data_IF_911820103821
#
_entry.id   IF_911820103821
#
_cell.length_a   1.000
_cell.length_b   1.000
_cell.length_c   1.000
_cell.angle_alpha   90.00
_cell.angle_beta   90.00
_cell.angle_gamma   90.00
#
_symmetry.space_group_name_H-M   'P 1'
#
loop_
_entity.id
_entity.type
_entity.pdbx_description
1 polymer ?
#
# COMPACT_ATOMS: atom_id res chain seq x y z
N UNK A 1 55.45 -4.66 15.50
CA UNK A 1 54.09 -5.34 15.28
C UNK A 1 53.23 -4.80 15.49
N UNK A 2 52.90 -4.87 17.19
CA UNK A 2 51.43 -4.27 17.80
C UNK A 2 51.00 -2.91 17.35
N UNK A 3 51.44 -2.01 17.04
CA UNK A 3 50.78 -0.76 16.46
C UNK A 3 50.27 -0.89 15.35
N UNK A 4 50.98 -1.70 14.31
CA UNK A 4 49.72 -1.85 13.16
C UNK A 4 48.49 -2.37 13.31
N UNK A 5 48.90 -3.81 13.70
CA UNK A 5 47.42 -4.40 14.17
C UNK A 5 46.03 -3.48 14.79
N UNK A 6 46.69 -2.70 15.61
CA UNK A 6 45.98 -1.27 16.25
C UNK A 6 45.15 -0.21 15.07
N UNK A 7 46.09 0.25 14.62
CA UNK A 7 45.57 0.50 13.52
C UNK A 7 44.58 0.17 12.84
N UNK A 8 44.67 -1.18 12.19
CA UNK A 8 43.40 -1.91 11.24
C UNK A 8 42.63 -2.19 12.46
N UNK A 9 42.27 -2.48 13.46
CA UNK A 9 41.44 -2.80 14.43
C UNK A 9 40.55 -1.09 14.29
N UNK A 10 41.26 -0.02 14.40
CA UNK A 10 40.69 1.10 14.53
C UNK A 10 39.71 1.23 12.97
N UNK A 11 40.36 1.24 12.13
CA UNK A 11 39.86 1.29 11.08
C UNK A 11 38.25 0.32 10.70
N UNK A 12 38.78 -0.91 10.66
CA UNK A 12 37.59 -2.29 10.58
C UNK A 12 36.12 -1.37 11.58
N UNK A 13 36.64 -0.98 12.77
CA UNK A 13 35.60 -0.88 13.50
C UNK A 13 34.79 0.62 12.89
N UNK A 14 35.81 1.66 12.66
CA UNK A 14 35.28 2.89 11.72
C UNK A 14 34.31 2.54 10.35
N UNK A 15 35.05 1.22 9.77
CA UNK A 15 34.09 0.99 8.44
C UNK A 15 32.93 0.17 9.12
N UNK A 16 33.07 -0.25 10.07
CA UNK A 16 31.46 -1.05 10.41
C UNK A 16 30.70 -0.23 10.89
N UNK A 17 30.96 0.84 11.60
CA UNK A 17 30.22 2.01 12.17
C UNK A 17 29.62 2.74 10.89
N UNK A 18 30.37 3.13 9.85
CA UNK A 18 30.13 3.93 8.81
C UNK A 18 28.88 3.04 8.09
N UNK A 19 28.87 1.56 7.83
CA UNK A 19 27.72 0.62 7.24
C UNK A 19 26.84 0.66 7.87
N UNK A 20 26.78 0.36 9.17
CA UNK A 20 25.65 0.87 9.85
C UNK A 20 24.47 1.97 9.91
N UNK A 21 25.28 3.24 9.90
CA UNK A 21 24.32 4.37 9.66
C UNK A 21 23.39 4.29 9.27
N UNK A 22 23.71 4.17 7.97
CA UNK A 22 22.30 4.19 6.48
C UNK A 22 21.09 3.12 6.98
N UNK A 23 21.29 2.15 7.65
CA UNK A 23 20.39 1.17 7.79
C UNK A 23 19.45 1.55 9.27
N UNK A 24 20.07 2.66 9.74
CA UNK A 24 19.17 3.04 11.27
C UNK A 24 18.05 4.27 10.81
N UNK A 25 18.44 5.00 9.67
CA UNK A 25 17.35 5.84 8.85
C UNK A 25 16.42 5.59 8.16
N UNK A 26 16.20 4.27 8.05
CA UNK A 26 14.78 4.20 7.67
C UNK A 26 14.06 3.82 7.74
N UNK A 27 14.19 3.09 9.28
CA UNK A 27 13.27 2.98 10.63
C UNK A 27 12.01 4.42 10.83
N UNK A 28 12.53 5.25 10.37
CA UNK A 28 12.08 6.98 11.10
C UNK A 28 10.79 7.11 9.98
N UNK A 29 10.35 6.61 8.56
CA UNK A 29 9.33 7.09 7.63
C UNK A 29 8.11 6.52 8.32
N UNK A 30 7.97 5.86 9.32
CA UNK A 30 6.20 5.48 9.98
C UNK A 30 5.59 6.68 9.99
N UNK A 31 5.62 7.80 9.51
CA UNK A 31 4.19 8.70 9.96
C UNK A 31 3.19 7.66 9.32
N UNK A 32 2.00 8.32 9.94
CA UNK A 32 0.59 7.59 10.38
C UNK A 32 0.37 7.37 8.90
N UNK A 33 -0.20 6.17 8.15
CA UNK A 33 -0.62 6.30 6.60
C UNK A 33 -1.77 7.09 6.65
N UNK A 34 -1.75 8.21 4.97
CA UNK A 34 -3.18 8.55 4.90
C UNK A 34 -4.24 7.87 4.30
N UNK A 35 -5.52 7.49 4.91
CA UNK A 35 -6.57 6.85 4.10
C UNK A 35 -7.24 7.52 3.91
N UNK A 36 -7.98 6.84 2.39
CA UNK A 36 -8.65 7.67 1.57
C UNK A 36 -9.88 6.49 1.20
N UNK A 37 -10.80 6.29 1.84
CA UNK A 37 -11.93 5.93 1.25
C UNK A 37 -13.29 5.85 0.10
N UNK A 38 -13.29 5.15 -0.81
CA UNK A 38 -14.11 5.99 -1.84
C UNK A 38 -14.98 4.96 -2.08
N UNK A 39 -16.09 4.89 -1.26
CA UNK A 39 -17.51 3.71 -1.45
C UNK A 39 -17.73 4.51 -3.22
N UNK A 40 -18.20 3.82 -3.59
CA UNK A 40 -18.86 3.27 -5.25
C UNK A 40 -20.21 2.64 -4.92
N UNK A 41 -21.37 3.82 -5.72
CA UNK A 41 -22.51 3.40 -5.33
C UNK A 41 -23.12 2.74 -6.48
N UNK A 42 -23.68 1.88 -6.34
CA UNK A 42 -24.18 0.61 -8.25
C UNK A 42 -23.28 0.87 -9.57
N UNK A 43 -21.51 0.97 -8.75
CA UNK A 43 -20.61 0.81 -9.54
C UNK A 43 -20.19 -0.51 -9.69
N UNK A 44 -20.30 -1.26 -10.44
CA UNK A 44 -20.14 -3.03 -10.86
C UNK A 44 -18.36 -2.70 -11.41
N UNK A 45 -18.00 -3.68 -11.22
CA UNK A 45 -16.78 -4.41 -11.76
C UNK A 45 -16.13 -4.06 -13.37
N UNK A 46 -17.28 -4.06 -13.79
CA UNK A 46 -16.99 -3.53 -15.85
C UNK A 46 -17.00 -2.19 -15.84
N UNK A 47 -17.55 -1.63 -14.98
CA UNK A 47 -17.70 0.28 -14.93
C UNK A 47 -15.73 0.59 -14.87
N UNK A 48 -15.21 0.28 -14.09
CA UNK A 48 -13.98 0.56 -14.20
C UNK A 48 -12.87 0.08 -14.92
N UNK A 49 -12.11 0.76 -15.98
CA UNK A 49 -11.98 0.66 -17.12
C UNK A 49 -10.70 -0.47 -16.76
N UNK A 50 -10.31 -0.43 -15.35
CA UNK A 50 -8.87 -1.07 -15.37
C UNK A 50 -9.39 -2.99 -14.73
N UNK A 51 -10.98 -3.14 -14.47
CA UNK A 51 -10.92 -4.62 -14.51
C UNK A 51 -11.67 -4.71 -15.44
N UNK A 52 -12.27 -4.01 -16.45
CA UNK A 52 -13.30 -4.55 -17.51
C UNK A 52 -12.34 -4.06 -19.15
N UNK A 53 -11.03 -3.53 -19.15
CA UNK A 53 -9.80 -3.64 -19.97
C UNK A 53 -10.78 -2.68 -21.33
N UNK A 54 -11.66 -1.61 -20.72
CA UNK A 54 -12.72 -0.93 -21.50
C UNK A 54 -13.30 -1.33 -22.59
N UNK A 55 -14.20 -2.88 -22.27
CA UNK A 55 -14.54 -3.83 -23.10
C UNK A 55 -16.38 -2.90 -23.34
N UNK A 56 -16.53 -2.10 -21.86
CA UNK A 56 -17.63 -1.33 -21.22
C UNK A 56 -17.93 0.03 -22.10
N UNK A 57 -16.86 0.31 -22.80
CA UNK A 57 -16.68 2.07 -23.24
C UNK A 57 -15.92 3.01 -22.33
N UNK A 58 -16.54 2.17 -21.18
CA UNK A 58 -15.79 3.23 -19.51
C UNK A 58 -15.21 3.65 -19.36
N UNK A 59 -14.04 5.02 -18.67
CA UNK A 59 -12.15 4.91 -18.84
C UNK A 59 -12.89 5.70 -17.54
N UNK A 60 -11.40 5.00 -16.64
CA UNK A 60 -11.37 5.54 -15.30
C UNK A 60 -9.88 5.67 -14.74
N UNK A 61 -9.48 6.87 -15.79
CA UNK A 61 -8.24 6.72 -15.94
C UNK A 61 -7.48 6.96 -14.29
N UNK A 62 -7.90 8.08 -13.45
CA UNK A 62 -7.76 7.91 -11.85
C UNK A 62 -7.07 6.92 -11.37
N UNK A 63 -8.32 6.34 -11.27
CA UNK A 63 -8.84 4.97 -10.59
C UNK A 63 -7.69 4.24 -11.10
N UNK A 64 -7.59 3.79 -12.89
CA UNK A 64 -6.63 2.75 -13.22
C UNK A 64 -5.29 3.00 -12.87
N UNK A 65 -4.94 4.58 -12.46
CA UNK A 65 -3.59 4.77 -12.09
C UNK A 65 -3.20 4.47 -10.61
N UNK A 66 -4.29 4.75 -10.22
CA UNK A 66 -4.17 4.15 -8.49
C UNK A 66 -3.54 2.14 -8.63
N UNK A 67 -4.59 1.73 -9.55
CA UNK A 67 -4.18 -0.19 -9.60
C UNK A 67 -2.60 0.04 -10.36
N UNK A 68 -2.76 0.83 -11.29
CA UNK A 68 -1.01 0.67 -12.03
C UNK A 68 0.03 0.92 -10.81
N UNK A 69 -0.27 1.74 -10.09
CA UNK A 69 0.92 2.16 -9.39
C UNK A 69 0.83 2.20 -7.88
N UNK A 70 -0.11 0.78 -7.58
CA UNK A 70 -0.01 0.37 -6.41
C UNK A 70 -0.71 -1.32 -6.62
N UNK A 71 -1.98 -1.76 -5.77
CA UNK A 71 -1.85 -3.14 -5.13
C UNK A 71 -3.55 -3.31 -5.94
N UNK A 72 -3.63 -3.84 -7.05
CA UNK A 72 -5.25 -4.21 -7.44
C UNK A 72 -5.49 -5.63 -6.89
N UNK A 73 -7.12 -5.96 -5.94
CA UNK A 73 -7.33 -6.72 -5.63
C UNK A 73 -8.15 -7.46 -7.32
N UNK A 74 -8.26 -9.12 -7.45
CA UNK A 74 -8.99 -9.47 -8.25
C UNK A 74 -10.25 -10.26 -7.68
N UNK A 75 -10.03 -10.44 -6.09
CA UNK A 75 -11.27 -11.49 -5.77
C UNK A 75 -11.61 -10.73 -4.66
N UNK A 76 -12.29 -9.25 -4.69
CA UNK A 76 -12.77 -8.70 -3.39
C UNK A 76 -14.00 -8.22 -3.62
N UNK A 77 -14.62 -8.99 -3.38
CA UNK A 77 -16.46 -8.79 -2.93
C UNK A 77 -16.84 -7.95 -1.99
N UNK A 78 -17.67 -7.27 -3.02
CA UNK A 78 -18.89 -5.97 -2.05
C UNK A 78 -19.91 -6.90 -1.43
N UNK A 79 -20.84 -5.91 -0.71
CA UNK A 79 -22.09 -6.53 -0.14
C UNK A 79 -23.31 -6.15 -1.93
N UNK A 80 -24.07 -6.98 -1.86
CA UNK A 80 -25.35 -7.64 -3.02
C UNK A 80 -25.86 -5.79 -3.43
N UNK A 81 -25.99 -4.65 -2.37
CA UNK A 81 -26.90 -3.97 -2.29
C UNK A 81 -26.62 -2.66 -1.64
N UNK A 82 -26.87 -1.26 -2.49
CA UNK A 82 -25.91 -0.08 -1.69
C UNK A 82 -26.44 -0.11 -0.13
N UNK A 83 -27.65 -0.22 0.53
CA UNK A 83 -27.81 -0.44 1.36
C UNK A 83 -26.91 -1.07 2.86
N UNK A 84 -26.91 -2.59 1.64
CA UNK A 84 -25.93 -3.51 2.58
C UNK A 84 -24.61 -3.46 2.91
N UNK A 85 -23.91 -2.60 1.84
CA UNK A 85 -22.53 -2.14 1.68
C UNK A 85 -22.27 -0.58 2.50
N UNK A 86 -23.43 -0.15 2.56
CA UNK A 86 -23.36 1.28 3.03
C UNK A 86 -23.60 0.90 4.64
N UNK A 87 -24.57 -0.19 5.38
CA UNK A 87 -24.85 -0.53 6.28
C UNK A 87 -23.11 -1.31 6.81
N UNK A 88 -22.56 -2.04 6.19
CA UNK A 88 -21.65 -2.73 6.82
C UNK A 88 -20.19 -2.20 7.03
N UNK A 89 -20.20 -1.13 5.67
CA UNK A 89 -19.18 0.03 5.58
C UNK A 89 -19.01 1.17 7.28
N UNK A 90 -20.17 1.37 7.71
CA UNK A 90 -20.61 2.27 8.28
C UNK A 90 -20.35 1.56 9.87
N UNK A 91 -20.92 0.08 10.01
CA UNK A 91 -21.23 -0.02 11.49
C UNK A 91 -19.88 -1.24 11.40
N UNK A 92 -19.19 -1.81 10.99
CA UNK A 92 -18.17 -2.59 10.65
C UNK A 92 -18.71 -3.91 10.89
N UNK A 93 -20.00 -4.41 10.69
CA UNK A 93 -20.72 -5.34 10.71
C UNK A 93 -21.40 -5.71 9.73
N UNK A 94 -21.50 -7.64 9.36
CA UNK A 94 -22.35 -7.93 8.30
C UNK A 94 -23.88 -7.66 8.66
N UNK A 95 -24.52 -6.79 7.40
CA UNK A 95 -25.48 -6.10 7.27
C UNK A 95 -27.11 -6.96 7.67
N UNK A 96 -26.39 -9.19 7.74
CA UNK A 96 -27.73 -9.60 7.84
C UNK A 96 -27.60 -10.13 9.70
N UNK A 97 -26.98 -9.46 10.13
CA UNK A 97 -26.72 -9.30 11.42
C UNK A 97 -28.16 -9.30 12.57
#
# INVERSE_FOLDING_TARGET
>A
MMKSIWYFLRWCTLLVLALTTPILSIAHAAGKPNILVIMGDDIGITNISKYSHGVMGYQTPSIDRIANEGVMFTDFYGEQSCTAGRSAMITGQHPVR
#
